data_IF_509340880262
#
_entry.id   IF_509340880262
#
_cell.length_a   1.000
_cell.length_b   1.000
_cell.length_c   1.000
_cell.angle_alpha   90.00
_cell.angle_beta   90.00
_cell.angle_gamma   90.00
#
_symmetry.space_group_name_H-M   'P 1'
#
loop_
_entity.id
_entity.type
_entity.pdbx_description
1 polymer ?
#
# COMPACT_ATOMS: atom_id res chain seq x y z
N UNK A 1 -14.61 -33.21 -6.23
CA UNK A 1 -14.78 -31.97 -5.72
C UNK A 1 -13.49 -30.86 -5.37
N UNK A 2 -13.52 -29.47 -5.47
CA UNK A 2 -12.24 -28.95 -5.60
C UNK A 2 -11.75 -28.82 -4.36
N UNK A 3 -10.11 -28.91 -4.38
CA UNK A 3 -9.03 -29.20 -3.14
C UNK A 3 -9.46 -27.76 -2.22
N UNK A 4 -9.51 -27.21 -0.92
CA UNK A 4 -10.15 -26.53 -0.22
C UNK A 4 -9.34 -25.46 -0.41
N UNK A 5 -8.30 -25.25 -0.13
CA UNK A 5 -6.70 -24.82 -0.85
C UNK A 5 -6.62 -23.88 -1.91
N UNK A 6 -7.42 -24.43 -2.97
CA UNK A 6 -7.40 -23.56 -4.05
C UNK A 6 -8.27 -22.74 -4.07
N UNK A 7 -9.68 -22.46 -3.53
CA UNK A 7 -10.74 -22.25 -3.20
C UNK A 7 -10.15 -21.17 -2.43
N UNK A 8 -9.95 -21.27 -1.35
CA UNK A 8 -9.23 -19.83 -0.60
C UNK A 8 -8.11 -19.12 -0.90
N UNK A 9 -7.53 -19.35 -1.38
CA UNK A 9 -6.43 -18.56 -2.38
C UNK A 9 -6.99 -18.24 -3.42
N UNK A 10 -7.54 -18.51 -4.70
CA UNK A 10 -8.22 -18.24 -5.53
C UNK A 10 -9.46 -17.63 -5.46
N UNK A 11 -10.37 -17.66 -4.65
CA UNK A 11 -11.83 -17.43 -4.64
C UNK A 11 -11.85 -16.19 -3.35
N UNK A 12 -11.33 -16.63 -2.49
CA UNK A 12 -11.41 -15.49 -1.17
C UNK A 12 -10.30 -14.83 -1.33
N UNK A 13 -8.91 -15.08 -1.10
CA UNK A 13 -7.88 -14.08 -1.41
C UNK A 13 -7.71 -12.39 -2.24
N UNK A 14 -8.69 -13.26 -3.44
CA UNK A 14 -8.63 -12.26 -4.44
C UNK A 14 -9.53 -11.09 -3.95
N UNK A 15 -10.95 -11.48 -4.13
CA UNK A 15 -11.83 -9.98 -3.33
C UNK A 15 -11.81 -9.65 -1.97
N UNK A 16 -10.93 -10.45 -1.30
CA UNK A 16 -10.58 -9.66 -0.21
C UNK A 16 -9.25 -8.62 -0.28
N UNK A 17 -8.66 -8.69 -1.35
CA UNK A 17 -7.49 -8.06 -1.33
C UNK A 17 -7.75 -6.61 -1.37
N UNK A 18 -9.19 -6.06 -2.01
CA UNK A 18 -9.65 -4.99 -2.08
C UNK A 18 -9.68 -4.14 -0.98
N UNK A 19 -10.49 -4.72 -0.08
CA UNK A 19 -10.38 -4.05 1.09
C UNK A 19 -9.53 -4.32 2.58
N UNK A 20 -9.01 -4.93 1.91
CA UNK A 20 -7.40 -5.25 2.65
C UNK A 20 -6.59 -4.48 2.58
N UNK A 21 -6.11 -3.82 1.18
CA UNK A 21 -5.48 -2.84 0.75
C UNK A 21 -6.30 -1.44 1.36
N UNK A 22 -7.61 -0.80 1.12
CA UNK A 22 -8.02 -0.14 1.42
C UNK A 22 -7.75 -0.25 3.13
N UNK A 23 -8.03 -0.75 3.90
CA UNK A 23 -7.17 -1.28 5.56
C UNK A 23 -6.03 -1.25 5.75
N UNK A 24 -4.91 -1.62 4.85
CA UNK A 24 -3.77 -0.89 5.29
C UNK A 24 -3.45 0.49 4.87
N UNK A 25 -4.27 0.79 3.99
CA UNK A 25 -3.97 2.32 3.79
C UNK A 25 -4.18 3.52 4.58
N UNK A 26 -5.29 2.78 5.04
CA UNK A 26 -5.82 3.94 6.38
C UNK A 26 -5.04 3.70 7.25
N UNK A 27 -4.46 2.30 7.79
CA UNK A 27 -3.40 2.02 9.13
C UNK A 27 -2.20 2.80 8.63
N UNK A 28 -1.70 2.73 7.48
CA UNK A 28 -0.33 3.13 7.23
C UNK A 28 -0.36 4.69 7.31
N UNK A 29 -1.18 5.36 7.27
CA UNK A 29 -1.69 7.08 7.89
C UNK A 29 -1.21 7.05 9.39
N UNK A 30 -1.78 6.03 10.24
CA UNK A 30 -1.87 5.79 11.54
C UNK A 30 -0.18 5.67 11.68
N UNK A 31 0.53 4.53 11.34
CA UNK A 31 1.55 4.72 11.70
C UNK A 31 2.94 5.37 11.04
N UNK A 32 2.19 6.61 10.20
CA UNK A 32 2.91 7.57 10.40
C UNK A 32 3.33 8.71 10.59
N UNK A 33 2.11 8.56 11.31
CA UNK A 33 1.48 9.30 12.76
C UNK A 33 2.75 8.84 14.27
N UNK A 34 2.32 7.48 14.12
CA UNK A 34 3.31 6.79 15.33
C UNK A 34 4.95 6.70 14.98
N UNK A 35 5.56 6.73 13.46
CA UNK A 35 6.69 6.96 13.51
C UNK A 35 7.56 7.73 13.77
N UNK A 36 6.38 8.79 13.41
CA UNK A 36 7.43 10.92 13.63
C UNK A 36 7.46 10.64 15.04
N UNK A 37 6.45 10.02 15.83
CA UNK A 37 6.52 9.92 17.52
C UNK A 37 7.88 9.16 17.62
N UNK A 38 8.19 8.05 17.57
CA UNK A 38 8.95 7.41 17.72
C UNK A 38 11.06 7.56 16.84
N UNK A 39 10.60 8.55 15.95
CA UNK A 39 11.77 8.96 15.38
C UNK A 39 12.61 10.04 16.43
N UNK A 40 11.28 10.81 16.74
CA UNK A 40 11.45 11.80 17.77
C UNK A 40 12.15 11.83 19.03
N UNK A 41 11.20 10.33 19.82
CA UNK A 41 11.74 9.92 21.31
C UNK A 41 13.24 9.43 21.26
N UNK A 42 13.51 8.82 20.21
CA UNK A 42 14.83 8.18 19.48
C UNK A 42 15.73 9.15 19.46
N UNK A 43 15.30 10.13 18.96
CA UNK A 43 16.34 11.41 18.31
C UNK A 43 16.91 10.59 17.11
N UNK A 44 16.02 9.66 15.95
CA UNK A 44 16.54 8.98 14.84
C UNK A 44 15.88 9.78 13.42
N UNK A 45 16.60 10.62 12.84
CA UNK A 45 16.08 11.50 11.66
C UNK A 45 15.37 10.05 10.59
N UNK A 46 13.89 10.00 10.98
CA UNK A 46 13.47 9.56 9.29
C UNK A 46 12.91 10.07 8.52
N UNK A 47 11.90 9.56 7.70
CA UNK A 47 11.03 10.38 6.43
C UNK A 47 9.66 10.96 7.08
N UNK A 48 9.65 10.36 8.73
CA UNK A 48 7.97 10.91 9.01
C UNK A 48 8.37 12.35 9.67
N UNK A 49 9.66 12.22 10.28
CA UNK A 49 10.38 13.41 10.72
C UNK A 49 10.29 14.76 10.10
N UNK A 50 10.79 14.06 8.66
CA UNK A 50 11.55 14.82 7.26
C UNK A 50 10.27 15.21 6.86
N UNK A 51 9.01 14.77 6.63
CA UNK A 51 7.81 15.04 6.30
C UNK A 51 6.74 16.36 7.15
N UNK A 52 6.96 16.04 8.05
CA UNK A 52 6.54 16.80 9.24
C UNK A 52 7.13 18.28 9.33
N UNK A 53 8.76 18.38 9.39
CA UNK A 53 9.52 19.18 8.88
C UNK A 53 8.85 20.47 7.81
N UNK A 54 8.70 19.36 6.50
CA UNK A 54 8.61 19.98 5.53
C UNK A 54 7.63 20.80 5.66
N UNK A 55 6.18 19.93 6.39
CA UNK A 55 4.93 20.70 6.73
C UNK A 55 4.91 22.03 7.49
N UNK A 56 5.69 21.66 8.49
CA UNK A 56 6.04 22.70 9.12
C UNK A 56 6.31 24.08 9.08
N UNK A 57 7.47 23.80 7.90
CA UNK A 57 8.58 24.72 7.31
C UNK A 57 7.98 25.00 6.05
N UNK A 58 6.51 24.72 5.78
CA UNK A 58 6.63 24.63 4.47
C UNK A 58 6.74 25.12 3.20
N UNK A 59 8.04 24.03 3.28
CA UNK A 59 8.56 23.60 2.41
C UNK A 59 7.90 22.30 1.31
N UNK A 60 7.20 22.53 0.69
CA UNK A 60 5.72 22.40 -0.28
C UNK A 60 6.42 21.21 -1.51
N UNK A 61 7.85 21.86 -2.44
CA UNK A 61 8.65 20.59 -2.68
C UNK A 61 8.89 19.16 -1.80
N UNK A 62 9.60 19.25 -0.80
CA UNK A 62 9.38 18.19 -0.51
C UNK A 62 8.56 17.44 0.14
N UNK A 63 7.02 18.01 0.37
CA UNK A 63 6.02 17.57 0.72
C UNK A 63 5.50 16.75 -0.54
N UNK A 64 5.87 17.47 -1.55
CA UNK A 64 5.41 16.81 -2.93
C UNK A 64 5.92 15.38 -3.17
N UNK A 65 7.19 15.95 -2.83
CA UNK A 65 7.72 14.83 -3.25
C UNK A 65 7.79 13.36 -2.28
N UNK A 66 7.56 13.81 -1.37
CA UNK A 66 7.25 12.53 0.19
C UNK A 66 5.51 12.03 -0.60
N UNK A 67 5.16 12.57 -1.00
CA UNK A 67 3.22 12.26 -1.67
C UNK A 67 3.61 11.68 -2.64
N UNK A 68 4.46 11.95 -3.64
CA UNK A 68 4.30 11.31 -5.19
C UNK A 68 5.39 10.22 -4.90
N UNK A 69 6.16 9.98 -4.07
CA UNK A 69 7.24 8.79 -3.53
C UNK A 69 5.96 7.64 -3.18
N UNK A 70 5.12 7.93 -1.81
CA UNK A 70 4.21 7.13 -1.06
C UNK A 70 3.24 6.88 -2.39
N UNK A 71 3.17 7.21 -3.19
CA UNK A 71 1.81 7.11 -4.60
C UNK A 71 2.66 6.02 -5.11
N UNK A 72 3.84 6.41 -5.93
CA UNK A 72 4.16 5.37 -6.67
C UNK A 72 4.60 4.24 -5.77
N UNK A 73 4.78 3.70 -4.77
CA UNK A 73 5.02 2.61 -4.13
C UNK A 73 3.46 1.77 -3.89
N UNK A 74 2.55 2.77 -4.02
CA UNK A 74 1.28 2.36 -3.86
C UNK A 74 0.86 1.82 -4.89
N UNK A 75 1.10 2.39 -6.20
CA UNK A 75 1.20 1.81 -7.50
C UNK A 75 1.63 1.11 -7.97
N UNK A 76 3.02 0.67 -7.44
CA UNK A 76 3.26 -0.58 -7.44
C UNK A 76 2.86 -1.97 -6.91
N UNK A 77 2.74 -1.68 -6.14
CA UNK A 77 2.35 -2.74 -4.62
C UNK A 77 0.89 -3.16 -5.33
N UNK A 78 0.35 -2.29 -6.20
CA UNK A 78 -1.17 -2.80 -6.81
C UNK A 78 -1.06 -3.18 -8.01
N UNK A 79 -0.03 -2.79 -8.68
CA UNK A 79 0.60 -3.50 -10.12
C UNK A 79 0.87 -4.75 -10.02
N UNK A 80 1.42 -4.88 -8.91
CA UNK A 80 1.97 -6.57 -8.37
C UNK A 80 0.97 -7.67 -8.16
N UNK A 81 0.16 -6.79 -7.33
CA UNK A 81 -1.22 -7.55 -7.07
C UNK A 81 -1.90 -7.79 -8.01
N UNK A 82 -2.36 -7.16 -9.28
CA UNK A 82 -2.85 -7.17 -10.46
C UNK A 82 -2.47 -8.18 -11.31
N UNK A 83 -1.11 -8.11 -11.30
CA UNK A 83 -0.29 -9.55 -12.06
C UNK A 83 -0.47 -10.49 -11.58
N UNK A 84 -0.09 -10.62 -10.27
CA UNK A 84 -0.54 -11.70 -9.74
C UNK A 84 -1.81 -12.15 -9.36
N UNK A 85 -2.64 -11.52 -9.96
CA UNK A 85 -3.75 -12.06 -10.07
C UNK A 85 -3.77 -12.71 -11.72
N UNK A 86 -3.73 -11.92 -12.48
CA UNK A 86 -3.29 -12.19 -14.49
C UNK A 86 -2.64 -13.87 -13.82
N UNK A 87 -1.73 -13.77 -13.37
CA UNK A 87 -1.07 -15.16 -13.56
C UNK A 87 -1.65 -16.35 -12.59
N UNK A 88 -2.78 -16.09 -11.88
CA UNK A 88 -3.22 -17.03 -10.60
C UNK A 88 -4.73 -17.62 -11.30
N UNK A 89 -5.12 -16.50 -12.28
CA UNK A 89 -6.01 -16.72 -13.40
C UNK A 89 -6.04 -16.58 -14.27
N UNK A 90 -6.28 -16.62 -15.86
CA UNK A 90 -5.60 -17.00 -17.17
C UNK A 90 -7.51 -16.99 -17.67
N UNK A 91 -8.41 -17.31 -16.92
CA UNK A 91 -9.50 -17.39 -17.07
C UNK A 91 -10.64 -15.98 -17.00
N UNK A 92 -9.93 -15.06 -16.16
CA UNK A 92 -10.63 -13.64 -16.45
C UNK A 92 -10.25 -13.09 -17.76
N UNK A 93 -9.10 -13.49 -18.44
CA UNK A 93 -9.22 -13.19 -19.89
C UNK A 93 -10.58 -13.94 -21.23
N UNK A 94 -10.96 -14.15 -20.89
CA UNK A 94 -12.13 -14.38 -21.73
C UNK A 94 -13.59 -14.57 -21.64
N UNK A 95 -13.82 -13.64 -20.48
CA UNK A 95 -14.98 -13.26 -20.38
C UNK A 95 -15.55 -11.66 -20.88
N UNK A 96 -14.53 -10.91 -21.75
CA UNK A 96 -14.76 -9.85 -22.55
C UNK A 96 -14.72 -10.16 -24.11
N UNK A 97 -15.13 -11.70 -24.64
CA UNK A 97 -15.42 -11.89 -25.54
C UNK A 97 -17.01 -12.63 -26.01
#
# INVERSE_FOLDING_TARGET
GLPAGRVILVHVLRPALAPALAVIALQSGFLLGGAVVTESVFARRGLGTLALEAILWRDMPVVRAVVVSGALAYVIVNLLADVARLWLDPRLLREER
#
